data_IF_012102245080
#
_entry.id   IF_012102245080
#
_cell.length_a   1.000
_cell.length_b   1.000
_cell.length_c   1.000
_cell.angle_alpha   90.00
_cell.angle_beta   90.00
_cell.angle_gamma   90.00
#
_symmetry.space_group_name_H-M   'P 1'
#
loop_
_entity.id
_entity.type
_entity.pdbx_description
1 polymer ?
#
# COMPACT_ATOMS: atom_id res chain seq x y z
N UNK A 1 -18.95 -54.78 18.15
CA UNK A 1 -17.98 -54.44 17.09
C UNK A 1 -18.22 -53.20 15.86
N UNK A 2 -19.24 -53.47 15.27
CA UNK A 2 -19.96 -52.28 14.32
C UNK A 2 -20.54 -51.34 14.94
N UNK A 3 -21.46 -51.11 16.40
CA UNK A 3 -21.59 -49.90 16.39
C UNK A 3 -20.30 -48.89 16.66
N UNK A 4 -18.96 -49.57 17.14
CA UNK A 4 -17.90 -49.03 17.71
C UNK A 4 -17.01 -47.74 16.11
N UNK A 5 -17.70 -49.11 15.26
CA UNK A 5 -16.85 -48.31 13.75
C UNK A 5 -18.22 -47.31 13.24
N UNK A 6 -19.29 -47.21 13.71
CA UNK A 6 -19.89 -46.71 13.54
C UNK A 6 -19.59 -45.53 13.52
N UNK A 7 -19.23 -45.37 14.97
CA UNK A 7 -19.33 -43.84 16.49
C UNK A 7 -17.89 -43.43 15.57
N UNK A 8 -17.00 -44.10 14.81
CA UNK A 8 -15.82 -43.44 14.60
C UNK A 8 -15.80 -42.67 13.46
N UNK A 9 -16.78 -43.42 12.40
CA UNK A 9 -17.09 -42.72 11.06
C UNK A 9 -17.84 -41.64 11.54
N UNK A 10 -19.07 -41.64 11.87
CA UNK A 10 -19.63 -40.55 12.54
C UNK A 10 -18.85 -39.51 13.06
N UNK A 11 -17.87 -39.40 14.23
CA UNK A 11 -16.50 -38.89 14.64
C UNK A 11 -16.02 -38.04 13.29
N UNK A 12 -15.62 -39.41 12.54
CA UNK A 12 -14.60 -38.19 11.36
C UNK A 12 -15.48 -37.62 10.28
N UNK A 13 -16.74 -37.54 9.86
CA UNK A 13 -17.58 -37.18 9.45
C UNK A 13 -17.63 -35.45 10.25
N UNK A 14 -17.91 -35.47 11.27
CA UNK A 14 -18.06 -34.03 11.77
C UNK A 14 -16.52 -33.17 11.66
N UNK A 15 -15.50 -34.29 12.23
CA UNK A 15 -14.02 -33.11 12.13
C UNK A 15 -14.13 -32.64 10.66
N UNK A 16 -14.33 -33.56 9.32
CA UNK A 16 -13.98 -33.11 8.34
C UNK A 16 -15.11 -31.83 7.52
N UNK A 17 -16.43 -32.07 8.51
CA UNK A 17 -17.29 -31.15 8.03
C UNK A 17 -16.86 -29.74 8.61
N UNK A 18 -16.19 -30.14 9.67
CA UNK A 18 -15.52 -29.17 10.19
C UNK A 18 -14.26 -27.94 9.84
N UNK A 19 -13.64 -28.88 9.35
CA UNK A 19 -12.59 -28.79 8.46
C UNK A 19 -12.28 -27.81 7.00
N UNK A 20 -14.13 -28.60 6.46
CA UNK A 20 -14.63 -28.02 5.44
C UNK A 20 -15.05 -26.34 5.83
N UNK A 21 -15.77 -26.34 6.51
CA UNK A 21 -16.30 -25.35 7.07
C UNK A 21 -15.19 -24.05 7.40
N UNK A 22 -14.31 -24.33 8.05
CA UNK A 22 -13.18 -23.05 8.34
C UNK A 22 -12.53 -22.80 6.71
N UNK A 23 -11.77 -23.86 6.02
CA UNK A 23 -11.87 -23.67 4.78
C UNK A 23 -12.52 -22.78 3.82
N UNK A 24 -14.15 -23.55 3.92
CA UNK A 24 -15.38 -22.01 3.16
C UNK A 24 -15.47 -20.94 3.47
N UNK A 25 -15.34 -20.22 4.98
CA UNK A 25 -15.15 -19.38 5.59
C UNK A 25 -13.90 -18.18 5.30
N UNK A 26 -12.84 -19.14 5.29
CA UNK A 26 -11.42 -18.34 4.63
C UNK A 26 -12.37 -17.90 3.11
N UNK A 27 -12.56 -18.59 2.21
CA UNK A 27 -12.64 -18.50 0.99
C UNK A 27 -13.46 -18.08 0.63
N UNK A 28 -14.95 -17.67 1.50
CA UNK A 28 -15.77 -16.91 1.35
C UNK A 28 -15.54 -15.41 1.59
N UNK A 29 -14.91 -15.24 2.71
CA UNK A 29 -14.05 -13.96 2.91
C UNK A 29 -13.56 -13.41 2.21
N UNK A 30 -12.38 -14.38 1.35
CA UNK A 30 -11.48 -14.27 0.15
C UNK A 30 -11.95 -13.65 -1.13
N UNK A 31 -13.17 -14.55 -1.11
CA UNK A 31 -13.84 -14.22 -2.52
C UNK A 31 -14.89 -12.70 -2.15
N UNK A 32 -15.19 -12.40 -1.25
CA UNK A 32 -16.15 -11.19 -0.70
C UNK A 32 -15.21 -10.13 -1.19
N UNK A 33 -13.95 -10.33 -0.10
CA UNK A 33 -12.61 -9.10 -0.74
C UNK A 33 -12.51 -9.03 -2.09
N UNK A 34 -12.36 -9.98 -3.26
CA UNK A 34 -12.32 -9.77 -4.06
C UNK A 34 -12.88 -9.47 -5.03
N UNK A 35 -14.41 -9.33 -4.67
CA UNK A 35 -15.70 -8.96 -5.57
C UNK A 35 -15.68 -7.60 -4.94
N UNK A 36 -16.25 -7.06 -3.90
CA UNK A 36 -15.92 -5.94 -3.10
C UNK A 36 -15.29 -4.89 -3.43
N UNK A 37 -13.33 -5.57 -4.07
CA UNK A 37 -12.60 -4.62 -4.45
C UNK A 37 -13.01 -4.79 -5.85
N UNK A 38 -13.04 -5.48 -6.40
CA UNK A 38 -13.17 -5.55 -8.12
C UNK A 38 -13.77 -4.52 -8.64
N UNK A 39 -14.44 -3.36 -7.65
CA UNK A 39 -15.19 -2.15 -8.30
C UNK A 39 -14.54 -0.87 -7.50
N UNK A 40 -13.41 -1.03 -7.28
CA UNK A 40 -12.72 -0.09 -5.72
C UNK A 40 -11.80 0.39 -6.52
N UNK A 41 -11.64 1.77 -7.00
CA UNK A 41 -10.60 2.15 -7.67
C UNK A 41 -9.81 2.91 -6.76
N UNK A 42 -8.04 2.94 -6.72
CA UNK A 42 -6.63 3.14 -5.50
C UNK A 42 -6.99 4.92 -6.29
N UNK A 43 -7.09 5.72 -5.83
CA UNK A 43 -6.86 7.00 -5.80
C UNK A 43 -5.63 7.39 -5.40
N UNK A 44 -4.32 7.69 -6.14
CA UNK A 44 -3.21 8.29 -5.55
C UNK A 44 -2.82 9.48 -6.07
N UNK A 45 -2.07 10.26 -5.07
CA UNK A 45 -1.52 11.82 -5.86
C UNK A 45 -0.31 12.34 -5.33
N UNK A 46 0.75 12.65 -6.39
CA UNK A 46 2.01 12.67 -6.45
C UNK A 46 2.63 14.52 -6.20
N UNK A 47 3.55 14.40 -5.55
CA UNK A 47 3.94 15.80 -5.52
C UNK A 47 4.65 16.39 -7.04
N UNK A 48 5.24 15.19 -7.12
CA UNK A 48 6.49 15.47 -8.40
C UNK A 48 6.40 13.84 -9.07
N UNK A 49 6.08 14.61 -10.63
CA UNK A 49 6.16 13.12 -11.36
C UNK A 49 7.55 12.02 -11.07
N UNK A 50 8.61 12.70 -10.60
CA UNK A 50 10.06 11.96 -9.93
C UNK A 50 9.49 10.77 -9.11
N UNK A 51 8.40 10.86 -7.95
CA UNK A 51 8.22 9.92 -7.07
C UNK A 51 8.07 8.47 -7.76
N UNK A 52 6.88 9.28 -9.21
CA UNK A 52 6.21 7.81 -9.99
C UNK A 52 7.08 7.18 -10.59
N UNK A 53 8.21 7.41 -10.94
CA UNK A 53 9.71 6.34 -11.34
C UNK A 53 10.05 5.92 -10.04
N UNK A 54 10.15 6.15 -8.97
CA UNK A 54 11.10 5.55 -7.52
C UNK A 54 10.29 4.83 -7.43
N UNK A 55 8.99 4.48 -7.72
CA UNK A 55 7.79 3.67 -7.17
C UNK A 55 7.10 2.84 -8.22
N UNK A 56 7.68 2.97 -9.60
CA UNK A 56 7.48 2.38 -10.88
C UNK A 56 7.01 0.42 -10.13
N UNK A 57 8.35 0.30 -9.56
CA UNK A 57 8.55 -1.35 -9.45
C UNK A 57 7.31 -1.76 -8.38
N UNK A 58 7.41 -0.85 -7.51
CA UNK A 58 6.18 -1.36 -6.32
C UNK A 58 4.79 -1.02 -7.13
N UNK A 59 4.60 -0.25 -7.99
CA UNK A 59 3.25 -0.25 -8.83
C UNK A 59 2.84 -1.05 -9.83
N UNK A 60 4.00 -1.38 -10.41
CA UNK A 60 3.78 -2.72 -11.12
C UNK A 60 3.72 -3.78 -10.83
N UNK A 61 4.38 -4.10 -9.55
CA UNK A 61 3.86 -5.61 -9.10
C UNK A 61 2.87 -5.50 -8.23
N UNK A 62 1.85 -4.03 -7.38
CA UNK A 62 0.89 -4.03 -6.64
C UNK A 62 -0.01 -4.72 -8.37
N UNK A 63 0.02 -3.60 -9.36
CA UNK A 63 -0.57 -4.07 -10.85
C UNK A 63 -0.75 -5.63 -11.37
N UNK A 64 0.13 -5.96 -10.90
CA UNK A 64 0.32 -7.13 -11.46
C UNK A 64 -0.64 -8.33 -10.77
N UNK A 65 0.01 -8.00 -9.49
CA UNK A 65 -0.77 -9.18 -8.09
C UNK A 65 -2.21 -8.42 -8.65
N UNK A 66 -2.96 -7.09 -8.64
CA UNK A 66 -3.67 -6.87 -8.52
C UNK A 66 -4.39 -6.85 -10.13
N UNK A 67 -4.89 -7.11 -10.91
CA UNK A 67 -5.25 -6.81 -12.34
C UNK A 67 -6.59 -6.13 -12.30
N UNK A 68 -7.46 -7.03 -11.85
CA UNK A 68 -8.60 -6.24 -11.82
C UNK A 68 -8.83 -4.64 -11.26
N UNK A 69 -8.16 -4.07 -10.63
CA UNK A 69 -8.02 -2.93 -9.49
C UNK A 69 -7.60 -1.51 -10.75
N UNK A 70 -8.23 -0.76 -10.56
CA UNK A 70 -8.20 0.43 -11.16
C UNK A 70 -7.37 1.32 -10.98
N UNK A 71 -6.02 1.51 -10.90
CA UNK A 71 -4.90 2.41 -10.38
C UNK A 71 -4.65 4.02 -10.87
N UNK A 72 -5.95 5.36 -10.34
CA UNK A 72 -5.53 6.55 -11.09
C UNK A 72 -5.17 7.49 -10.37
N UNK A 73 -4.05 7.59 -10.93
CA UNK A 73 -2.70 8.74 -10.32
C UNK A 73 -2.98 10.03 -11.10
N UNK A 74 -2.65 10.94 -10.02
CA UNK A 74 -2.63 12.62 -9.95
C UNK A 74 -1.35 12.61 -9.68
N UNK A 75 -1.48 14.59 -10.15
CA UNK A 75 -0.55 14.91 -9.82
C UNK A 75 -0.89 16.33 -9.32
N UNK A 76 -0.21 17.12 -8.23
CA UNK A 76 -0.42 18.05 -7.79
C UNK A 76 0.47 18.83 -6.77
N UNK A 77 0.46 19.97 -6.43
CA UNK A 77 0.77 20.73 -5.02
C UNK A 77 0.09 19.97 -3.94
N UNK A 78 1.58 19.70 -2.64
CA UNK A 78 0.95 19.52 -1.37
C UNK A 78 -0.37 19.89 -0.81
N UNK A 79 -0.92 21.11 -0.81
CA UNK A 79 -2.32 21.30 -0.72
C UNK A 79 -3.54 20.91 -1.53
N UNK A 80 -3.20 20.94 -2.81
CA UNK A 80 -4.31 20.09 -3.24
C UNK A 80 -4.07 18.21 -3.37
N UNK A 81 -3.17 17.99 -2.76
CA UNK A 81 -3.12 16.65 -2.07
C UNK A 81 -3.91 16.09 -0.82
N UNK A 82 -3.56 17.30 -0.24
CA UNK A 82 -4.11 16.94 1.39
C UNK A 82 -5.88 17.66 1.30
N UNK A 83 -6.02 18.54 0.23
CA UNK A 83 -7.94 18.67 0.40
C UNK A 83 -8.19 17.77 -0.96
N UNK A 84 -7.35 16.95 -1.37
CA UNK A 84 -8.06 15.68 -2.16
C UNK A 84 -8.06 14.57 -0.93
N UNK A 85 -6.99 14.48 0.40
CA UNK A 85 -7.43 13.30 1.15
C UNK A 85 -8.15 13.70 1.79
N UNK A 86 -8.23 14.84 2.32
CA UNK A 86 -9.88 15.38 3.38
C UNK A 86 -11.07 15.13 2.66
N UNK A 87 -11.11 15.86 1.48
CA UNK A 87 -12.57 15.05 0.92
C UNK A 87 -12.54 13.80 -0.36
N UNK A 88 -11.84 12.97 0.05
CA UNK A 88 -12.15 11.41 -0.27
C UNK A 88 -12.18 11.32 -1.64
N UNK A 89 -11.18 12.01 -2.71
CA UNK A 89 -10.61 12.13 -3.91
C UNK A 89 -9.41 11.56 -3.86
N UNK A 90 -8.70 11.47 -3.32
CA UNK A 90 -7.60 10.88 -2.64
C UNK A 90 -7.42 9.53 -1.86
N UNK A 91 -6.95 8.67 -2.11
CA UNK A 91 -6.96 7.72 -0.88
C UNK A 91 -5.35 7.89 0.55
N UNK A 92 -4.73 7.88 -1.38
CA UNK A 92 -2.73 8.06 -1.26
C UNK A 92 -2.34 9.36 -1.26
N UNK A 93 -1.50 10.06 -0.73
CA UNK A 93 -0.76 11.53 -1.27
C UNK A 93 1.08 10.99 -0.92
N UNK A 94 1.37 11.41 -1.91
CA UNK A 94 3.21 11.40 -1.87
C UNK A 94 3.40 13.18 -1.97
N UNK A 95 4.49 13.35 -1.24
CA UNK A 95 4.95 14.30 -0.72
C UNK A 95 6.39 14.53 -0.44
N UNK A 96 6.96 14.96 -0.83
CA UNK A 96 8.22 15.52 -0.38
C UNK A 96 8.67 15.98 0.90
N UNK A 97 9.02 15.23 2.03
CA UNK A 97 9.63 15.71 2.80
C UNK A 97 10.63 16.93 2.93
N UNK A 98 10.06 17.93 3.16
CA UNK A 98 10.70 19.49 3.42
C UNK A 98 10.76 19.27 5.19
N UNK A 99 11.67 20.08 5.37
CA UNK A 99 12.23 20.45 6.76
C UNK A 99 11.15 20.63 7.33
N UNK A 100 10.49 21.48 7.23
CA UNK A 100 9.12 22.20 7.85
C UNK A 100 7.60 21.34 8.46
N UNK A 101 7.55 20.74 7.89
CA UNK A 101 6.26 19.46 7.83
C UNK A 101 5.19 19.73 8.70
N UNK A 102 4.20 20.45 8.76
CA UNK A 102 3.30 20.52 10.07
C UNK A 102 2.30 19.58 10.33
N UNK A 103 2.07 18.06 9.43
CA UNK A 103 1.42 17.13 9.30
C UNK A 103 1.66 15.99 9.61
N UNK A 104 2.72 15.85 10.64
CA UNK A 104 2.99 14.35 11.21
C UNK A 104 2.18 14.38 12.57
N UNK A 105 1.42 14.54 12.74
CA UNK A 105 0.30 13.87 13.58
C UNK A 105 -1.30 13.76 13.28
N UNK A 106 -1.38 14.01 11.92
CA UNK A 106 -2.65 13.96 11.28
C UNK A 106 -3.00 12.73 10.58
N UNK A 107 -2.16 12.63 9.66
CA UNK A 107 -2.13 12.04 8.88
C UNK A 107 -1.31 10.54 9.08
N UNK A 108 -1.59 9.02 9.42
CA UNK A 108 -0.52 7.95 9.02
C UNK A 108 0.25 8.10 7.82
N UNK A 109 1.44 7.97 7.74
CA UNK A 109 2.17 8.19 6.88
C UNK A 109 3.81 7.12 6.85
N UNK A 110 4.53 6.85 5.90
CA UNK A 110 5.63 6.23 5.83
C UNK A 110 6.64 6.88 4.80
N UNK A 111 7.78 7.23 5.24
CA UNK A 111 9.04 7.54 4.75
C UNK A 111 9.99 6.73 4.05
N UNK A 112 10.42 7.06 3.10
CA UNK A 112 11.36 6.54 2.02
C UNK A 112 12.23 7.01 1.38
N UNK A 113 13.28 7.04 0.60
CA UNK A 113 13.98 7.79 -0.30
C UNK A 113 13.93 7.76 -1.56
N UNK A 114 13.76 8.68 -1.87
CA UNK A 114 13.48 9.00 -3.81
C UNK A 114 14.84 9.20 -4.23
N UNK A 115 15.17 8.61 -5.18
CA UNK A 115 16.25 8.70 -6.39
C UNK A 115 15.49 9.37 -7.48
N UNK A 116 16.37 10.97 -7.40
CA UNK A 116 16.14 11.79 -8.64
C UNK A 116 16.24 10.70 -9.82
N UNK A 117 15.22 10.00 -10.75
CA UNK A 117 15.59 9.75 -12.09
C UNK A 117 15.94 10.41 -13.33
N UNK A 118 16.92 10.23 -13.98
CA UNK A 118 16.67 11.16 -15.62
C UNK A 118 15.27 10.40 -16.20
N UNK A 119 15.09 11.62 -16.30
CA UNK A 119 13.48 11.45 -17.25
C UNK A 119 13.77 11.54 -18.86
N UNK A 120 13.37 10.12 -19.26
CA UNK A 120 13.51 10.23 -20.43
C UNK A 120 12.10 9.99 -21.35
N UNK A 121 11.33 10.85 -21.83
CA UNK A 121 10.65 11.18 -22.77
C UNK A 121 10.49 10.20 -24.04
N UNK A 122 9.47 9.35 -23.99
CA UNK A 122 9.56 7.83 -24.96
C UNK A 122 9.54 8.76 -26.39
N UNK A 123 9.09 9.98 -26.74
CA UNK A 123 9.04 10.60 -28.21
C UNK A 123 10.16 11.62 -28.30
N UNK A 124 11.13 11.73 -27.91
CA UNK A 124 11.92 12.35 -28.49
C UNK A 124 13.60 12.03 -27.29
N UNK A 125 14.29 11.63 -28.19
CA UNK A 125 16.04 11.23 -28.10
C UNK A 125 16.84 12.49 -26.74
N UNK A 126 15.95 13.05 -25.70
CA UNK A 126 16.56 13.80 -25.01
C UNK A 126 15.84 13.94 -23.57
N UNK A 127 17.40 13.24 -22.85
CA UNK A 127 16.92 13.03 -22.05
C UNK A 127 17.31 14.35 -20.43
N UNK A 128 16.24 14.08 -19.51
CA UNK A 128 15.94 15.70 -18.76
C UNK A 128 16.94 14.92 -17.04
N UNK A 129 18.25 15.51 -17.34
CA UNK A 129 18.65 14.76 -16.20
C UNK A 129 19.08 15.78 -15.31
N UNK A 130 18.50 15.33 -13.83
CA UNK A 130 18.39 15.62 -12.46
C UNK A 130 19.33 17.21 -12.07
N UNK A 131 19.40 17.80 -12.12
CA UNK A 131 20.80 18.99 -11.44
C UNK A 131 20.83 18.45 -10.31
N UNK A 132 20.02 17.86 -9.14
CA UNK A 132 20.68 17.45 -7.80
C UNK A 132 20.19 16.09 -8.12
N UNK A 133 21.50 15.01 -7.78
CA UNK A 133 21.32 13.65 -7.61
C UNK A 133 21.29 13.19 -6.23
N UNK A 134 20.96 14.18 -5.18
CA UNK A 134 20.82 13.52 -3.57
C UNK A 134 19.22 13.09 -4.09
N UNK A 135 19.28 12.02 -3.06
CA UNK A 135 18.13 11.46 -2.62
C UNK A 135 17.16 12.30 -1.85
N UNK A 136 16.16 12.52 -2.04
CA UNK A 136 15.02 13.40 -1.24
C UNK A 136 14.32 12.63 -0.41
N UNK A 137 14.28 13.32 0.91
CA UNK A 137 13.30 12.09 1.60
C UNK A 137 12.06 12.54 1.33
N UNK A 138 10.94 11.34 1.09
CA UNK A 138 9.77 11.58 0.42
C UNK A 138 8.99 10.69 1.79
N UNK A 139 7.73 10.64 1.63
CA UNK A 139 6.48 10.16 2.39
C UNK A 139 5.24 10.28 1.55
N UNK A 140 4.68 9.14 2.07
CA UNK A 140 2.96 8.51 1.47
C UNK A 140 2.17 9.24 2.92
N UNK A 141 1.54 9.74 2.35
CA UNK A 141 0.20 10.00 3.90
C UNK A 141 -0.91 9.56 3.34
N UNK A 142 -1.52 9.07 4.09
CA UNK A 142 -2.74 8.82 3.79
C UNK A 142 -3.92 9.11 5.33
N UNK A 143 -5.23 8.73 5.34
CA UNK A 143 -6.18 8.95 6.36
C UNK A 143 -6.49 7.89 7.37
N UNK A 144 -6.17 7.72 8.31
CA UNK A 144 -6.62 6.58 9.91
C UNK A 144 -7.95 5.70 9.17
N UNK A 145 -8.56 5.18 8.33
CA UNK A 145 -9.29 4.74 7.35
C UNK A 145 -8.90 4.47 6.20
N UNK A 146 -8.44 3.11 7.29
CA UNK A 146 -7.73 1.94 6.57
C UNK A 146 -9.26 0.75 5.72
N UNK A 147 -9.57 1.03 4.95
CA UNK A 147 -10.32 -0.53 4.20
C UNK A 147 -9.51 -1.53 3.80
N UNK A 148 -9.68 -2.42 3.71
CA UNK A 148 -9.01 -3.96 2.95
C UNK A 148 -7.92 -3.72 2.39
N UNK A 149 -8.39 -2.72 1.12
CA UNK A 149 -7.16 -2.47 0.24
C UNK A 149 -6.59 -1.57 0.50
N UNK A 150 -6.86 -0.03 1.30
CA UNK A 150 -5.53 1.06 1.53
C UNK A 150 -4.64 -0.03 2.44
N UNK A 151 -4.60 -1.18 3.46
CA UNK A 151 -4.23 -1.76 4.08
C UNK A 151 -3.28 -2.42 3.32
N UNK A 152 -3.66 -3.40 2.16
CA UNK A 152 -2.86 -3.81 1.47
C UNK A 152 -1.54 -3.11 0.94
N UNK A 153 -2.32 -2.23 -0.11
CA UNK A 153 -1.14 -1.29 -0.34
C UNK A 153 -0.32 -0.49 0.42
N UNK A 154 -0.63 -0.30 1.77
CA UNK A 154 0.25 0.00 2.83
C UNK A 154 0.95 -1.14 3.22
N UNK A 155 0.60 -2.50 3.16
CA UNK A 155 1.77 -3.38 3.12
C UNK A 155 2.85 -3.49 2.72
N UNK A 156 2.33 -3.43 0.90
CA UNK A 156 3.53 -3.47 0.14
C UNK A 156 4.19 -2.32 0.44
N UNK A 157 3.82 -1.17 0.38
CA UNK A 157 4.19 -0.03 0.66
C UNK A 157 5.31 -0.16 2.17
N UNK A 158 4.89 -0.82 3.36
CA UNK A 158 6.05 -1.37 4.28
C UNK A 158 7.14 -1.98 3.54
N UNK A 159 7.16 -3.47 2.73
CA UNK A 159 7.34 -4.05 2.20
C UNK A 159 8.86 -3.54 1.60
N UNK A 160 8.25 -2.21 0.44
CA UNK A 160 9.41 -1.75 -0.08
C UNK A 160 10.07 -0.83 0.68
N UNK A 161 9.79 0.08 1.63
CA UNK A 161 10.00 0.95 2.30
C UNK A 161 11.23 0.14 3.00
N UNK A 162 10.93 -0.91 3.87
CA UNK A 162 11.97 -1.98 4.31
C UNK A 162 13.51 -2.18 3.70
N UNK A 163 12.97 -2.38 2.06
CA UNK A 163 13.97 -2.68 1.32
C UNK A 163 14.98 -1.41 0.81
N UNK A 164 14.07 -0.16 1.03
CA UNK A 164 15.00 1.20 0.97
C UNK A 164 15.30 1.90 1.96
N UNK A 165 14.97 1.73 3.46
CA UNK A 165 15.48 2.23 4.87
C UNK A 165 15.18 3.38 4.95
N UNK A 166 14.48 3.94 5.30
CA UNK A 166 14.32 4.99 7.11
C UNK A 166 13.25 5.21 7.41
N UNK A 167 12.91 4.45 8.04
CA UNK A 167 12.39 4.68 9.36
C UNK A 167 10.80 4.58 9.13
N UNK A 168 9.87 3.73 9.30
CA UNK A 168 8.47 3.77 9.54
C UNK A 168 8.10 4.73 10.88
N UNK A 169 7.44 5.09 10.83
CA UNK A 169 7.13 5.90 12.47
C UNK A 169 5.37 5.71 12.27
N UNK A 170 4.95 4.14 13.20
CA UNK A 170 3.61 4.46 13.24
C UNK A 170 2.79 5.40 14.02
N UNK A 171 1.99 5.94 14.26
CA UNK A 171 0.78 7.18 15.10
C UNK A 171 0.60 7.07 16.22
N UNK A 172 1.32 5.84 16.99
CA UNK A 172 1.54 5.79 18.44
C UNK A 172 2.58 5.51 18.90
N UNK A 173 3.48 6.56 19.64
CA UNK A 173 4.87 7.02 20.27
C UNK A 173 5.32 5.28 20.74
N UNK A 174 6.43 4.99 20.11
CA UNK A 174 7.24 3.96 21.12
C UNK A 174 8.41 3.83 19.67
N UNK A 175 9.39 4.62 19.59
CA UNK A 175 10.56 4.59 18.87
C UNK A 175 11.29 3.45 19.59
N UNK A 176 11.45 2.10 18.71
CA UNK A 176 12.44 1.11 19.29
C UNK A 176 13.36 1.29 18.91
N UNK A 177 14.21 1.88 19.37
CA UNK A 177 15.94 2.44 19.23
C UNK A 177 16.46 0.45 19.33
N UNK A 178 16.54 0.23 18.46
CA UNK A 178 17.80 -0.96 17.95
C UNK A 178 18.97 -0.49 18.16
N UNK A 179 20.08 -0.56 19.51
CA UNK A 179 21.15 -0.40 19.94
C UNK A 179 21.59 -1.94 18.93
N UNK A 180 22.77 -1.27 18.01
CA UNK A 180 24.11 -1.74 17.47
C UNK A 180 24.09 -3.66 17.71
#
# INVERSE_FOLDING_TARGET
MKDFILLIAVLAAFIYGYFLMEKLDKFLKENQSQKLISDSKLRIGFETPAIIDSIADLLEQFSSEYPNYELNMFYGSVSEIINGLENNKLDFGFIIENSNDILKDEYCSLSFQIKQSVITPGSIDIAVHPINTIEKPARVIWQNDINCMKGLFVEKLRDFSERFLLSATRPNGKKEEKVV
#
